data_IF_689787612305
#
_entry.id   IF_689787612305
#
_cell.length_a   1.000
_cell.length_b   1.000
_cell.length_c   1.000
_cell.angle_alpha   90.00
_cell.angle_beta   90.00
_cell.angle_gamma   90.00
#
_symmetry.space_group_name_H-M   'P 1'
#
loop_
_entity.id
_entity.type
_entity.pdbx_description
1 polymer ?
#
# COMPACT_ATOMS: atom_id res chain seq x y z
N UNK A 1 -7.60 -11.89 -31.09
CA UNK A 1 -7.85 -10.43 -30.32
C UNK A 1 -7.85 -10.42 -28.55
N UNK A 2 -8.82 -11.10 -28.43
CA UNK A 2 -8.95 -10.75 -26.78
C UNK A 2 -8.03 -11.17 -25.81
N UNK A 3 -7.46 -12.83 -26.10
CA UNK A 3 -6.03 -12.64 -25.65
C UNK A 3 -4.49 -12.40 -25.59
N UNK A 4 -4.76 -11.49 -27.04
CA UNK A 4 -3.29 -10.72 -26.94
C UNK A 4 -3.06 -9.48 -26.09
N UNK A 5 -4.45 -9.04 -25.66
CA UNK A 5 -4.54 -7.71 -25.17
C UNK A 5 -4.36 -7.76 -23.51
N UNK A 6 -4.57 -9.61 -23.03
CA UNK A 6 -4.90 -9.54 -22.06
C UNK A 6 -3.13 -9.84 -21.57
N UNK A 7 -2.23 -10.57 -22.30
CA UNK A 7 -0.78 -10.61 -22.04
C UNK A 7 0.13 -9.25 -22.03
N UNK A 8 -0.60 -8.51 -22.61
CA UNK A 8 0.29 -6.94 -23.09
C UNK A 8 0.21 -6.10 -21.25
N UNK A 9 -1.07 -6.04 -20.99
CA UNK A 9 -1.59 -5.46 -20.04
C UNK A 9 -0.51 -6.44 -18.71
N UNK A 10 -0.26 -7.60 -18.57
CA UNK A 10 0.50 -8.28 -18.04
C UNK A 10 1.99 -7.94 -17.97
N UNK A 11 2.34 -7.70 -19.06
CA UNK A 11 4.21 -7.31 -19.66
C UNK A 11 4.11 -6.21 -19.28
N UNK A 12 2.93 -5.25 -19.63
CA UNK A 12 3.08 -4.23 -18.98
C UNK A 12 3.47 -3.62 -16.90
N UNK A 13 3.23 -4.41 -16.89
CA UNK A 13 2.84 -4.54 -14.97
C UNK A 13 3.88 -4.95 -15.01
N UNK A 14 4.79 -6.38 -15.50
CA UNK A 14 6.16 -7.01 -15.14
C UNK A 14 6.55 -5.74 -15.48
N UNK A 15 7.06 -5.33 -16.40
CA UNK A 15 7.89 -4.16 -17.08
C UNK A 15 7.73 -2.65 -15.97
N UNK A 16 6.43 -2.36 -15.30
CA UNK A 16 6.82 -2.11 -14.47
C UNK A 16 7.80 -1.88 -12.80
N UNK A 17 7.04 -3.40 -12.40
CA UNK A 17 7.62 -4.03 -11.34
C UNK A 17 9.54 -3.89 -11.25
N UNK A 18 9.77 -4.51 -12.33
CA UNK A 18 11.18 -5.24 -12.44
C UNK A 18 11.48 -3.38 -13.13
N UNK A 19 11.35 -2.56 -13.81
CA UNK A 19 11.96 -1.03 -13.76
C UNK A 19 11.88 -0.56 -12.59
N UNK A 20 11.16 -0.43 -11.77
CA UNK A 20 10.86 -0.10 -10.56
C UNK A 20 11.98 -0.38 -9.70
N UNK A 21 11.91 -1.72 -9.28
CA UNK A 21 13.10 -2.36 -8.43
C UNK A 21 14.42 -2.28 -8.99
N UNK A 22 14.82 -2.40 -10.60
CA UNK A 22 15.77 -1.92 -10.94
C UNK A 22 16.66 -0.41 -10.72
N UNK A 23 15.44 0.14 -10.74
CA UNK A 23 15.56 2.14 -10.65
C UNK A 23 16.04 2.19 -8.72
N UNK A 24 15.95 1.50 -8.46
CA UNK A 24 15.62 1.54 -6.89
C UNK A 24 16.98 0.94 -6.38
N UNK A 25 17.54 0.14 -7.09
CA UNK A 25 18.95 -0.93 -7.14
C UNK A 25 19.76 0.04 -7.46
N UNK A 26 19.76 0.77 -8.43
CA UNK A 26 20.87 1.48 -9.58
C UNK A 26 20.92 2.68 -8.83
N UNK A 27 19.85 3.67 -8.45
CA UNK A 27 20.26 5.15 -7.24
C UNK A 27 20.65 4.26 -6.38
N UNK A 28 20.51 3.49 -5.82
CA UNK A 28 21.57 2.76 -3.79
C UNK A 28 22.70 2.48 -4.40
N UNK A 29 23.45 2.48 -5.79
CA UNK A 29 25.04 2.31 -5.96
C UNK A 29 25.58 0.92 -6.44
N UNK A 30 24.62 0.42 -7.00
CA UNK A 30 24.79 -1.45 -7.07
C UNK A 30 25.39 -1.18 -8.64
N UNK A 31 24.94 -0.46 -9.76
CA UNK A 31 25.96 -0.54 -10.83
C UNK A 31 26.71 0.54 -10.94
N UNK A 32 27.51 1.07 -9.22
CA UNK A 32 28.57 2.01 -9.22
C UNK A 32 29.99 1.07 -9.53
N UNK A 33 30.55 1.61 -10.12
CA UNK A 33 32.29 0.98 -10.05
C UNK A 33 33.18 1.62 -8.94
N UNK A 34 33.92 0.74 -8.43
CA UNK A 34 35.00 1.14 -7.44
C UNK A 34 34.65 1.02 -6.07
N UNK A 35 34.79 2.10 -5.33
CA UNK A 35 34.50 2.14 -3.70
C UNK A 35 33.10 2.52 -3.92
N UNK A 36 32.36 3.06 -4.80
CA UNK A 36 30.83 3.15 -4.20
C UNK A 36 30.39 1.85 -4.51
N UNK A 37 30.75 0.83 -5.12
CA UNK A 37 30.08 -0.42 -5.35
C UNK A 37 29.38 -0.92 -4.21
N UNK A 38 28.20 -0.71 -3.99
CA UNK A 38 27.70 -1.67 -3.30
C UNK A 38 26.43 -3.27 -3.21
N UNK A 39 26.58 -4.19 -2.05
CA UNK A 39 25.72 -5.32 -2.29
C UNK A 39 24.41 -4.79 -2.53
N UNK A 40 23.76 -6.16 -3.43
CA UNK A 40 22.31 -5.53 -3.58
C UNK A 40 21.67 -5.09 -2.18
N UNK A 41 21.47 -5.64 -0.79
CA UNK A 41 20.91 -4.98 0.13
C UNK A 41 21.77 -4.08 0.34
N UNK A 42 22.51 -3.79 0.53
CA UNK A 42 23.01 -2.43 0.88
C UNK A 42 22.32 -1.16 -0.18
N UNK A 43 22.73 -1.68 -1.05
CA UNK A 43 22.10 -0.69 -2.25
C UNK A 43 20.39 -0.35 -2.32
N UNK A 44 19.68 -1.91 -1.85
CA UNK A 44 18.14 -1.36 -1.81
C UNK A 44 18.17 -0.64 -0.46
N UNK A 45 18.88 -0.71 0.32
CA UNK A 45 18.52 -0.38 1.87
C UNK A 45 19.13 1.40 1.98
N UNK A 46 20.08 1.49 1.15
CA UNK A 46 20.55 2.99 0.57
C UNK A 46 19.97 3.76 -0.54
N UNK A 47 19.03 3.54 -0.87
CA UNK A 47 18.72 3.75 -2.37
C UNK A 47 18.02 5.08 -2.08
N UNK A 48 17.74 6.14 -2.92
CA UNK A 48 16.79 7.16 -3.24
C UNK A 48 15.45 6.35 -3.89
N UNK A 49 14.60 5.83 -3.40
CA UNK A 49 13.50 4.93 -3.89
C UNK A 49 12.89 6.04 -4.66
N UNK A 50 12.87 7.38 -4.39
CA UNK A 50 11.90 8.22 -4.81
C UNK A 50 11.97 8.85 -6.90
N UNK A 51 13.78 8.86 -6.42
CA UNK A 51 14.31 8.97 -7.95
C UNK A 51 14.20 7.61 -8.56
N UNK A 52 14.31 6.50 -8.05
CA UNK A 52 14.72 5.14 -8.88
C UNK A 52 13.42 4.70 -8.98
N UNK A 53 12.29 5.03 -8.64
CA UNK A 53 11.01 4.93 -9.42
C UNK A 53 10.22 5.58 -10.22
N UNK A 54 11.16 7.01 -10.26
CA UNK A 54 10.61 7.82 -11.58
C UNK A 54 11.65 7.23 -12.95
N UNK A 55 12.71 7.09 -12.54
CA UNK A 55 13.42 6.50 -13.86
C UNK A 55 12.78 5.29 -14.21
N UNK A 56 12.67 4.11 -12.98
CA UNK A 56 11.85 2.81 -13.31
C UNK A 56 10.80 2.79 -14.19
N UNK A 57 9.69 3.81 -14.04
CA UNK A 57 8.80 3.36 -14.43
C UNK A 57 9.08 4.13 -15.41
N UNK A 58 9.37 5.31 -15.59
CA UNK A 58 9.47 6.11 -17.04
C UNK A 58 10.35 5.12 -18.26
N UNK A 59 11.01 4.74 -17.91
CA UNK A 59 11.78 3.52 -18.85
C UNK A 59 10.75 2.39 -19.02
N UNK A 60 9.79 1.73 -18.23
CA UNK A 60 9.06 0.90 -18.25
C UNK A 60 7.55 1.57 -19.20
N UNK A 61 7.72 2.28 -19.02
CA UNK A 61 6.20 3.10 -20.03
C UNK A 61 6.98 3.05 -21.47
N UNK A 62 8.46 3.62 -21.75
CA UNK A 62 8.81 3.82 -22.66
C UNK A 62 8.95 1.96 -23.31
N UNK A 63 9.63 1.53 -22.57
CA UNK A 63 9.60 -0.15 -23.09
C UNK A 63 8.37 -0.94 -23.43
N UNK A 64 7.30 -0.28 -22.40
CA UNK A 64 5.99 -0.60 -23.11
C UNK A 64 5.47 -0.13 -24.16
N UNK A 65 5.74 1.01 -24.24
CA UNK A 65 5.17 1.71 -25.50
C UNK A 65 5.97 0.93 -26.65
N UNK A 66 6.69 0.84 -26.86
CA UNK A 66 7.63 0.19 -28.14
C UNK A 66 7.33 -1.58 -28.31
N UNK A 67 6.85 -2.31 -27.39
CA UNK A 67 6.35 -3.50 -27.32
C UNK A 67 5.00 -3.49 -28.43
N UNK A 68 4.35 -2.36 -27.48
CA UNK A 68 2.75 -2.31 -27.93
C UNK A 68 2.51 -1.78 -29.46
N UNK A 69 3.50 -1.54 -30.21
CA UNK A 69 3.71 -0.82 -31.05
C UNK A 69 4.10 -1.92 -32.13
N UNK A 70 5.29 -2.30 -32.13
CA UNK A 70 6.27 -3.96 -32.68
C UNK A 70 5.44 -4.47 -32.55
N UNK A 71 4.53 -4.88 -31.77
CA UNK A 71 3.96 -6.44 -32.15
C UNK A 71 1.99 -5.29 -32.20
N UNK A 72 1.99 -4.31 -33.22
CA UNK A 72 0.62 -3.64 -33.15
C UNK A 72 -0.56 -3.78 -32.70
N UNK A 73 -0.10 -4.10 -31.22
CA UNK A 73 -1.60 -4.02 -30.29
C UNK A 73 -2.27 -2.88 -30.35
N UNK A 74 -1.29 -1.79 -30.34
CA UNK A 74 -1.91 -0.49 -30.67
C UNK A 74 -1.09 0.57 -31.43
N UNK A 75 -2.03 1.35 -32.10
CA UNK A 75 -1.19 2.30 -33.01
C UNK A 75 -0.47 3.37 -31.72
N UNK A 76 0.91 3.89 -32.69
CA UNK A 76 0.97 4.92 -32.23
C UNK A 76 0.27 5.86 -31.68
N UNK A 77 -0.37 6.42 -32.60
CA UNK A 77 -1.18 7.48 -32.13
C UNK A 77 -2.62 7.14 -30.76
N UNK A 78 -2.80 5.59 -30.56
CA UNK A 78 -3.91 5.45 -29.49
C UNK A 78 -2.81 5.68 -28.12
N UNK A 79 -1.04 5.10 -28.49
CA UNK A 79 -0.33 5.11 -27.19
C UNK A 79 -0.64 6.02 -26.87
N UNK A 80 0.13 7.36 -27.57
CA UNK A 80 0.49 8.73 -27.18
C UNK A 80 -1.51 9.56 -26.62
N UNK A 81 -2.06 9.02 -26.56
CA UNK A 81 -3.21 9.35 -26.11
C UNK A 81 -3.78 8.99 -25.13
N UNK A 82 -3.24 7.93 -24.76
CA UNK A 82 -3.29 7.33 -23.43
C UNK A 82 -2.43 8.11 -22.21
N UNK A 83 -1.40 9.00 -22.87
CA UNK A 83 -0.65 9.38 -21.72
C UNK A 83 -1.26 11.04 -20.70
N UNK A 84 -1.84 11.54 -21.56
CA UNK A 84 -2.58 12.45 -20.98
C UNK A 84 -3.68 11.96 -20.15
N UNK A 85 -4.64 11.10 -20.44
CA UNK A 85 -5.58 10.38 -19.38
C UNK A 85 -5.04 9.38 -18.41
N UNK A 86 -3.50 9.10 -18.59
CA UNK A 86 -3.15 9.05 -17.29
C UNK A 86 -2.30 9.72 -16.30
N UNK A 87 -2.12 10.96 -16.96
CA UNK A 87 -2.43 12.02 -16.44
C UNK A 87 -3.18 12.96 -15.35
N UNK A 88 -4.20 12.78 -16.01
CA UNK A 88 -5.49 13.30 -15.59
C UNK A 88 -6.22 11.95 -14.18
N UNK A 89 -5.87 10.90 -14.67
CA UNK A 89 -5.95 9.95 -13.55
C UNK A 89 -5.33 9.92 -12.06
N UNK A 90 -4.16 10.83 -12.53
CA UNK A 90 -3.34 10.93 -11.37
C UNK A 90 -3.37 12.23 -10.58
N UNK A 91 -4.27 13.46 -10.99
CA UNK A 91 -4.47 14.95 -10.86
C UNK A 91 -4.71 14.47 -9.16
N UNK A 92 -6.09 13.90 -8.70
CA UNK A 92 -6.74 13.56 -7.48
C UNK A 92 -5.96 13.08 -5.97
N UNK A 93 -4.86 11.84 -7.22
CA UNK A 93 -4.08 11.37 -5.72
C UNK A 93 -2.71 12.35 -5.24
N UNK A 94 -2.30 13.10 -6.90
CA UNK A 94 -1.19 14.22 -6.21
C UNK A 94 -2.06 15.37 -5.10
N UNK A 95 -3.23 16.03 -5.75
CA UNK A 95 -3.54 16.70 -4.82
C UNK A 95 -4.18 16.37 -3.37
N UNK A 96 -4.46 15.25 -3.47
CA UNK A 96 -4.50 14.60 -2.01
C UNK A 96 -3.46 14.65 -1.07
N UNK A 97 -2.23 14.31 -2.11
CA UNK A 97 -0.82 13.99 -1.19
C UNK A 97 -0.05 15.36 -0.97
N UNK A 98 -0.02 16.12 -1.74
CA UNK A 98 -0.06 17.89 -1.65
C UNK A 98 -0.25 18.34 -0.27
N UNK A 99 -1.97 18.08 -0.48
CA UNK A 99 -2.89 18.69 0.86
C UNK A 99 -2.73 18.14 2.35
N UNK A 100 -2.10 16.63 1.93
CA UNK A 100 -1.78 15.66 3.36
C UNK A 100 -0.24 16.24 3.30
N UNK A 101 0.77 16.87 2.53
CA UNK A 101 1.56 17.16 3.42
C UNK A 101 1.80 18.49 3.32
N UNK A 102 0.65 19.50 3.33
CA UNK A 102 0.42 20.87 3.77
C UNK A 102 0.22 20.82 5.13
N UNK A 103 -0.86 19.95 5.59
CA UNK A 103 -1.30 19.79 6.64
C UNK A 103 -0.40 19.23 7.18
N UNK A 104 0.46 18.26 7.08
CA UNK A 104 1.62 17.97 7.50
C UNK A 104 2.61 19.14 8.20
N UNK A 105 3.12 19.47 7.45
CA UNK A 105 3.43 21.16 7.89
C UNK A 105 3.04 21.85 8.43
N UNK A 106 2.12 22.48 8.61
CA UNK A 106 0.94 23.16 9.66
C UNK A 106 1.11 22.67 10.74
N UNK A 107 0.48 21.01 11.08
CA UNK A 107 0.67 20.67 12.47
C UNK A 107 1.95 20.19 12.99
N UNK A 108 3.06 19.87 12.18
CA UNK A 108 4.55 20.10 12.74
C UNK A 108 5.39 21.60 13.28
N UNK A 109 4.63 22.93 12.68
CA UNK A 109 4.79 24.01 13.15
C UNK A 109 3.68 24.36 14.05
N UNK A 110 2.74 24.14 14.34
CA UNK A 110 2.25 23.69 15.56
C UNK A 110 2.39 23.40 16.66
N UNK A 111 3.64 22.43 16.56
CA UNK A 111 3.96 21.16 17.98
C UNK A 111 3.10 20.22 18.32
N UNK A 112 2.28 19.97 17.45
CA UNK A 112 1.64 19.13 17.36
C UNK A 112 2.22 17.59 17.86
N UNK A 113 3.48 17.40 17.08
CA UNK A 113 4.11 16.05 17.23
C UNK A 113 4.20 16.14 18.85
N UNK A 114 5.05 17.33 19.29
CA UNK A 114 5.32 17.48 20.50
C UNK A 114 4.31 17.07 21.41
N UNK A 115 3.30 17.67 21.53
CA UNK A 115 2.00 17.33 21.90
C UNK A 115 1.70 16.09 21.94
N UNK A 116 1.05 15.25 21.20
CA UNK A 116 0.93 13.96 21.24
C UNK A 116 1.56 13.15 22.02
N UNK A 117 3.29 12.99 21.68
CA UNK A 117 4.07 12.06 22.11
C UNK A 117 4.21 12.54 23.54
N UNK A 118 3.72 13.93 23.80
CA UNK A 118 3.61 14.09 25.08
C UNK A 118 2.18 13.55 26.35
N UNK A 119 0.97 13.56 25.51
CA UNK A 119 0.34 13.38 25.74
C UNK A 119 -0.19 12.03 26.20
N UNK A 120 0.47 10.89 24.86
CA UNK A 120 0.35 9.33 24.87
C UNK A 120 1.21 9.09 25.84
N UNK A 121 2.71 9.41 26.13
CA UNK A 121 3.84 9.27 27.23
C UNK A 121 3.09 9.40 28.78
N UNK A 122 2.15 10.68 28.72
CA UNK A 122 1.53 11.10 30.00
C UNK A 122 0.69 10.25 30.61
N UNK A 123 -0.63 9.77 29.15
CA UNK A 123 -2.06 9.22 29.90
C UNK A 123 -1.90 7.79 29.04
N UNK A 124 -1.18 7.28 27.82
CA UNK A 124 -1.88 6.61 27.28
C UNK A 124 -0.33 5.22 27.21
N UNK A 125 0.65 5.68 28.04
CA UNK A 125 1.93 4.41 28.38
C UNK A 125 1.51 3.23 28.45
N UNK A 126 1.01 2.77 29.62
CA UNK A 126 0.11 1.65 29.60
C UNK A 126 -0.94 0.64 28.28
N UNK A 127 -1.09 1.64 27.40
CA UNK A 127 -1.63 1.15 26.34
C UNK A 127 -0.81 0.91 24.79
N UNK A 128 0.45 1.86 24.93
CA UNK A 128 1.22 1.61 23.81
C UNK A 128 1.21 -0.03 23.41
N UNK A 129 1.49 -1.03 23.51
CA UNK A 129 1.24 -2.17 23.14
C UNK A 129 -0.17 -2.40 22.48
N UNK A 130 -1.33 -1.65 22.87
CA UNK A 130 -2.64 -1.37 21.74
C UNK A 130 -2.17 -0.81 20.60
N UNK A 131 -1.74 0.02 20.66
CA UNK A 131 -1.11 0.82 19.66
C UNK A 131 -0.97 0.47 18.20
N UNK A 132 -0.81 -0.77 17.81
CA UNK A 132 -0.69 -1.22 16.45
C UNK A 132 -2.23 -1.63 16.06
N UNK A 133 -3.04 -2.33 16.92
CA UNK A 133 -4.84 -2.49 16.75
C UNK A 133 -5.23 -1.75 16.57
N UNK A 134 -4.98 -0.10 17.43
CA UNK A 134 -5.92 0.86 17.59
C UNK A 134 -5.37 1.48 16.30
N UNK A 135 -4.37 1.52 15.62
CA UNK A 135 -4.02 2.70 14.51
C UNK A 135 -4.66 1.64 13.17
N UNK A 136 -4.47 0.45 13.32
CA UNK A 136 -5.29 -0.04 12.17
C UNK A 136 -6.77 -0.08 12.20
N UNK A 137 -7.15 -0.25 13.37
CA UNK A 137 -8.85 0.46 13.14
C UNK A 137 -9.36 1.51 12.48
N UNK A 138 -8.68 2.72 13.10
CA UNK A 138 -8.44 4.01 12.71
C UNK A 138 -7.91 4.18 11.12
N UNK A 139 -6.98 3.58 10.93
CA UNK A 139 -6.60 3.38 9.55
C UNK A 139 -7.45 3.02 8.67
N UNK A 140 -8.49 2.25 8.89
CA UNK A 140 -9.26 1.33 8.32
C UNK A 140 -10.46 2.04 7.94
N UNK A 141 -11.35 2.94 9.36
CA UNK A 141 -12.32 3.78 8.96
C UNK A 141 -11.99 4.97 8.28
N UNK A 142 -11.02 5.88 8.66
CA UNK A 142 -10.50 6.88 7.72
C UNK A 142 -10.32 6.69 6.24
N UNK A 143 -9.82 5.28 5.90
CA UNK A 143 -9.54 4.91 4.39
C UNK A 143 -10.74 4.61 3.74
N UNK A 144 -11.54 3.78 4.50
CA UNK A 144 -13.15 3.77 3.99
C UNK A 144 -13.75 4.76 3.87
N UNK A 145 -13.50 5.80 4.94
CA UNK A 145 -14.26 7.23 4.55
C UNK A 145 -14.03 7.95 3.55
N UNK A 146 -12.51 8.03 3.46
CA UNK A 146 -11.85 9.29 2.17
C UNK A 146 -11.80 8.36 0.85
N UNK A 147 -11.79 7.02 0.84
CA UNK A 147 -11.56 6.41 -0.26
C UNK A 147 -10.06 6.52 -1.38
N UNK A 148 -9.53 6.30 -0.01
CA UNK A 148 -8.00 6.61 -0.42
C UNK A 148 -7.11 6.20 1.16
N UNK A 149 -5.73 5.26 0.63
CA UNK A 149 -5.19 4.26 1.69
C UNK A 149 -3.78 5.50 1.62
N UNK A 150 -3.78 6.27 0.80
CA UNK A 150 -2.76 7.14 0.29
C UNK A 150 -2.17 8.82 1.53
N UNK A 151 -4.37 8.91 1.12
CA UNK A 151 -4.09 10.43 2.48
C UNK A 151 -4.30 10.02 3.38
N UNK A 152 -4.94 9.08 3.28
CA UNK A 152 -4.66 8.22 5.40
C UNK A 152 -3.26 7.44 6.22
N UNK A 153 -2.14 7.64 5.05
CA UNK A 153 -1.01 7.05 5.07
C UNK A 153 -0.09 8.36 5.70
N UNK A 154 -0.20 9.63 4.87
CA UNK A 154 0.05 10.92 4.57
C UNK A 154 0.10 11.70 6.60
N UNK A 155 -1.14 11.30 6.58
CA UNK A 155 -1.96 11.64 8.69
C UNK A 155 -1.34 10.96 9.26
N UNK A 156 -1.21 9.36 9.35
CA UNK A 156 -1.18 8.96 10.68
C UNK A 156 0.13 8.39 10.82
N UNK A 157 0.57 8.18 9.56
CA UNK A 157 2.14 7.46 9.98
C UNK A 157 2.63 8.47 10.42
N UNK A 158 3.04 9.99 10.44
CA UNK A 158 3.49 10.94 11.21
C UNK A 158 3.08 11.30 12.26
N UNK A 159 2.00 10.87 13.06
CA UNK A 159 1.33 10.99 14.23
C UNK A 159 2.04 10.10 15.08
N UNK A 160 2.05 8.40 14.51
CA UNK A 160 2.29 7.22 14.80
C UNK A 160 4.04 7.51 15.24
N UNK A 161 4.86 7.92 14.11
CA UNK A 161 6.37 7.78 14.74
C UNK A 161 6.57 8.97 15.58
N UNK A 162 5.97 10.11 15.61
CA UNK A 162 5.57 10.99 16.52
C UNK A 162 5.33 10.32 18.03
N UNK A 163 3.94 9.81 18.29
CA UNK A 163 4.29 8.91 19.53
C UNK A 163 5.68 8.14 20.22
N UNK A 164 6.31 7.23 19.39
CA UNK A 164 7.41 6.48 19.76
C UNK A 164 8.30 7.13 20.15
N UNK A 165 8.66 8.59 19.43
CA UNK A 165 9.66 9.46 19.30
C UNK A 165 11.20 8.77 19.67
N UNK A 166 11.68 7.47 18.87
CA UNK A 166 12.58 6.75 19.31
C UNK A 166 13.02 5.82 20.81
N UNK A 167 11.69 5.92 21.17
CA UNK A 167 11.42 4.92 22.40
C UNK A 167 11.48 3.33 22.31
N UNK A 168 10.93 3.31 21.20
CA UNK A 168 10.58 1.55 21.02
C UNK A 168 10.64 1.21 19.62
N UNK A 169 11.69 1.06 19.18
CA UNK A 169 11.47 0.39 17.60
C UNK A 169 10.62 -0.16 17.19
N UNK A 170 10.79 -1.47 17.65
CA UNK A 170 9.74 -2.68 17.30
C UNK A 170 8.31 -2.34 17.25
N UNK A 171 8.05 -1.41 17.74
CA UNK A 171 6.86 -1.46 18.01
C UNK A 171 6.49 -0.16 17.24
N UNK A 172 7.35 0.65 17.23
CA UNK A 172 6.90 2.03 15.79
C UNK A 172 6.86 1.10 14.59
N UNK A 173 7.69 0.04 14.68
CA UNK A 173 7.15 -0.25 13.25
C UNK A 173 6.17 -1.00 12.60
N UNK A 174 5.54 -2.20 13.89
CA UNK A 174 4.71 -2.94 13.94
C UNK A 174 3.24 -2.05 13.63
N UNK A 175 3.41 -0.73 14.24
CA UNK A 175 2.48 -0.30 14.25
C UNK A 175 2.74 1.11 13.41
N UNK A 176 3.43 0.99 12.29
CA UNK A 176 3.46 1.38 10.92
C UNK A 176 2.82 0.24 10.28
N UNK A 177 3.40 -0.19 10.12
CA UNK A 177 2.86 -1.81 9.23
C UNK A 177 1.07 -1.97 9.37
N UNK A 178 0.71 -1.80 11.08
CA UNK A 178 -0.62 -1.53 10.95
C UNK A 178 -1.54 -0.38 10.51
N UNK A 179 -0.56 0.79 10.49
CA UNK A 179 -1.82 1.61 9.63
C UNK A 179 -1.63 1.55 8.10
N UNK A 180 -0.74 1.02 8.07
CA UNK A 180 -0.46 0.44 6.28
C UNK A 180 -1.00 -0.31 5.91
N UNK A 181 -1.60 -1.31 6.72
CA UNK A 181 -2.62 -2.72 6.55
C UNK A 181 -4.02 -2.52 6.84
N UNK A 182 -4.21 -1.21 7.67
CA UNK A 182 -5.83 -0.65 7.70
C UNK A 182 -5.84 0.16 7.08
N UNK A 183 -5.09 1.01 6.45
CA UNK A 183 -5.66 1.90 5.79
C UNK A 183 -5.93 1.48 4.09
N UNK A 184 -5.02 0.25 3.75
CA UNK A 184 -5.36 -0.61 2.39
C UNK A 184 -6.33 -1.20 2.48
N UNK A 185 -6.90 -2.26 3.64
CA UNK A 185 -7.78 -2.71 4.02
C UNK A 185 -8.98 -1.69 3.87
N UNK A 186 -9.26 -0.59 4.51
CA UNK A 186 -10.64 0.75 4.47
C UNK A 186 -11.06 1.16 2.43
N UNK A 187 -10.18 1.55 1.84
CA UNK A 187 -9.76 1.47 1.07
C UNK A 187 -10.38 0.79 -0.07
N UNK A 188 -9.79 -0.95 0.18
CA UNK A 188 -10.57 -2.05 -0.61
C UNK A 188 -11.81 -2.11 -0.36
N UNK A 189 -12.72 -2.18 1.13
CA UNK A 189 -13.77 -1.61 1.31
C UNK A 189 -14.95 -0.56 0.45
N UNK A 190 -14.46 0.45 0.23
CA UNK A 190 -14.82 1.66 0.21
C UNK A 190 -15.26 1.56 -0.98
N UNK A 191 -16.82 2.11 -1.70
CA UNK A 191 -17.37 2.13 -2.87
C UNK A 191 -16.91 3.23 -3.56
N UNK A 192 -15.99 4.41 -3.03
CA UNK A 192 -15.86 5.55 -3.52
C UNK A 192 -14.25 5.62 -3.85
N UNK A 193 -13.92 4.34 -3.70
CA UNK A 193 -12.31 4.36 -3.53
C UNK A 193 -11.92 4.56 -5.37
N UNK A 194 -10.94 4.71 -5.80
CA UNK A 194 -10.69 4.85 -6.94
C UNK A 194 -9.96 3.53 -7.59
N UNK A 195 -9.54 2.87 -6.70
CA UNK A 195 -8.77 1.07 -6.52
C UNK A 195 -10.27 0.20 -7.38
N UNK A 196 -11.41 0.63 -6.16
CA UNK A 196 -12.36 -0.27 -6.16
C UNK A 196 -13.12 -0.20 -7.95
N UNK A 197 -13.36 1.34 -7.75
CA UNK A 197 -13.81 1.90 -9.10
C UNK A 197 -13.02 1.10 -10.45
N UNK A 198 -11.71 1.23 -10.60
CA UNK A 198 -10.87 0.87 -11.71
C UNK A 198 -10.87 -0.56 -11.47
N UNK A 199 -11.21 -1.36 -10.65
CA UNK A 199 -10.74 -3.08 -10.50
C UNK A 199 -12.26 -3.68 -10.56
N UNK A 200 -13.40 -3.26 -10.31
CA UNK A 200 -15.10 -3.06 -11.16
C UNK A 200 -15.15 -2.92 -12.81
N UNK A 201 -14.15 -1.59 -12.90
CA UNK A 201 -14.57 -1.15 -14.53
C UNK A 201 -13.82 -2.11 -15.25
N UNK A 202 -12.11 -2.54 -14.88
CA UNK A 202 -11.65 -3.31 -15.52
C UNK A 202 -12.02 -4.82 -15.68
N UNK A 203 -12.76 -5.02 -14.56
CA UNK A 203 -13.65 -6.87 -14.51
C UNK A 203 -14.81 -6.45 -15.61
N UNK A 204 -15.27 -5.58 -15.69
CA UNK A 204 -16.82 -5.15 -16.98
C UNK A 204 -17.30 -6.00 -16.01
N UNK A 205 -17.61 -5.17 -14.78
CA UNK A 205 -18.42 -5.61 -13.46
C UNK A 205 -19.13 -4.78 -12.88
N UNK A 206 -20.43 -4.75 -12.57
CA UNK A 206 -21.31 -4.00 -11.92
C UNK A 206 -20.37 -3.36 -10.55
N UNK A 207 -20.14 -1.68 -10.77
CA UNK A 207 -19.49 -1.80 -9.30
C UNK A 207 -20.15 -1.81 -8.11
N UNK A 208 -21.86 -1.55 -8.01
CA UNK A 208 -21.87 -2.11 -6.51
C UNK A 208 -21.84 -3.51 -5.94
N UNK A 209 -22.18 -4.40 -7.01
CA UNK A 209 -22.26 -5.93 -7.08
C UNK A 209 -20.44 -6.39 -6.58
N UNK A 210 -19.53 -5.51 -7.18
CA UNK A 210 -17.97 -5.87 -6.84
C UNK A 210 -17.67 -5.53 -5.39
N UNK A 211 -18.24 -4.64 -5.15
CA UNK A 211 -18.22 -4.13 -4.01
C UNK A 211 -18.73 -4.99 -2.97
N UNK A 212 -20.14 -5.01 -2.74
CA UNK A 212 -21.08 -6.36 -1.98
C UNK A 212 -20.46 -7.57 -2.02
N UNK A 213 -20.09 -8.21 -3.20
CA UNK A 213 -18.99 -9.43 -3.07
C UNK A 213 -18.03 -9.33 -2.65
N UNK A 214 -17.10 -8.28 -2.43
CA UNK A 214 -15.58 -7.81 -1.92
C UNK A 214 -15.41 -7.68 -0.42
N UNK A 215 -16.56 -7.01 0.03
CA UNK A 215 -16.64 -7.02 1.39
C UNK A 215 -16.67 -8.01 2.51
N UNK A 216 -16.79 -8.89 2.58
CA UNK A 216 -17.34 -10.13 3.50
C UNK A 216 -16.08 -10.66 3.50
N UNK A 217 -15.30 -10.83 2.69
CA UNK A 217 -13.99 -11.78 2.27
C UNK A 217 -12.72 -10.52 3.21
N UNK A 218 -13.28 -9.28 2.88
CA UNK A 218 -12.63 -8.23 3.16
C UNK A 218 -12.35 -7.60 4.61
N UNK A 219 -13.61 -8.23 5.06
CA UNK A 219 -14.12 -8.08 6.81
C UNK A 219 -13.18 -9.09 7.80
N UNK A 220 -13.47 -10.22 6.72
CA UNK A 220 -12.99 -11.50 7.63
C UNK A 220 -11.94 -11.27 7.64
N UNK A 221 -10.60 -11.23 6.94
CA UNK A 221 -9.26 -10.83 7.22
C UNK A 221 -8.78 -9.65 7.73
N UNK A 222 -9.50 -8.51 7.63
CA UNK A 222 -9.67 -7.64 8.82
C UNK A 222 -9.81 -7.96 10.27
N UNK A 223 -10.70 -9.10 10.43
CA UNK A 223 -10.55 -9.45 11.83
C UNK A 223 -9.62 -10.39 12.37
N UNK A 224 -9.41 -10.80 11.38
CA UNK A 224 -8.04 -12.40 11.52
C UNK A 224 -6.93 -11.33 11.80
N UNK A 225 -6.42 -10.19 11.23
CA UNK A 225 -5.65 -9.16 11.10
C UNK A 225 -5.39 -8.14 12.29
N UNK A 226 -6.59 -7.90 12.72
CA UNK A 226 -6.72 -7.01 14.17
C UNK A 226 -6.00 -7.71 15.00
N UNK A 227 -6.61 -8.99 15.16
CA UNK A 227 -6.23 -9.81 16.16
C UNK A 227 -4.33 -10.36 16.29
N UNK A 228 -4.25 -10.21 15.18
CA UNK A 228 -2.74 -10.35 14.61
C UNK A 228 -1.98 -9.15 15.03
N UNK A 229 -2.87 -7.87 15.02
CA UNK A 229 -1.90 -6.63 15.52
C UNK A 229 -1.67 -6.33 16.92
N UNK A 230 -3.15 -7.35 17.52
CA UNK A 230 -3.27 -6.91 19.23
C UNK A 230 -1.95 -7.95 19.51
N UNK A 231 -2.15 -9.43 18.83
CA UNK A 231 -0.60 -10.44 19.57
C UNK A 231 0.92 -9.06 19.42
N UNK A 232 1.01 -8.56 17.93
CA UNK A 232 2.28 -8.10 17.74
C UNK A 232 2.77 -7.17 18.88
N UNK A 233 1.33 -6.28 19.21
CA UNK A 233 1.45 -5.48 19.95
C UNK A 233 2.24 -6.19 21.48
N UNK A 234 1.53 -6.87 21.59
CA UNK A 234 1.90 -7.71 23.19
C UNK A 234 3.24 -8.40 23.19
N UNK A 235 3.50 -9.01 22.31
CA UNK A 235 4.84 -10.20 21.39
C UNK A 235 6.11 -8.96 21.06
N UNK A 236 5.55 -8.03 20.56
CA UNK A 236 6.53 -7.36 19.53
C UNK A 236 7.41 -7.87 18.94
N UNK A 237 7.03 -8.86 18.57
CA UNK A 237 7.70 -9.66 17.28
C UNK A 237 6.83 -9.86 16.10
N UNK A 238 7.34 -9.22 14.70
CA UNK A 238 6.35 -9.75 14.17
C UNK A 238 6.02 -11.14 13.08
N UNK A 239 6.89 -12.35 13.66
CA UNK A 239 7.13 -13.23 12.90
C UNK A 239 5.93 -14.40 13.39
N UNK A 240 5.76 -14.03 14.82
CA UNK A 240 4.58 -15.32 15.34
C UNK A 240 3.17 -14.45 14.77
N UNK A 241 2.86 -12.95 14.88
CA UNK A 241 1.49 -13.21 14.51
C UNK A 241 1.08 -13.28 13.12
N UNK A 242 2.11 -13.31 11.85
CA UNK A 242 2.26 -13.75 10.72
C UNK A 242 2.15 -14.80 10.85
N UNK A 243 2.79 -15.85 11.21
CA UNK A 243 2.72 -17.44 11.34
C UNK A 243 1.25 -17.53 11.94
N UNK A 244 0.57 -17.31 12.89
CA UNK A 244 -0.74 -17.02 13.39
C UNK A 244 -1.84 -16.68 12.36
N UNK A 245 -1.78 -15.60 11.99
CA UNK A 245 -2.45 -15.04 10.89
C UNK A 245 -2.65 -16.17 9.91
N UNK A 246 -1.69 -16.49 9.07
CA UNK A 246 -1.95 -18.10 8.10
C UNK A 246 -2.44 -18.85 8.43
N UNK A 247 -2.41 -19.52 9.71
CA UNK A 247 -2.78 -20.71 10.71
C UNK A 247 -4.01 -20.21 9.99
N UNK A 248 -4.81 -19.81 10.72
CA UNK A 248 -5.68 -18.91 10.93
C UNK A 248 -6.58 -19.14 9.33
N UNK A 249 -6.08 -18.25 8.86
CA UNK A 249 -6.79 -18.18 7.04
C UNK A 249 -6.51 -19.01 6.58
N UNK A 250 -5.67 -20.24 6.65
CA UNK A 250 -5.85 -21.36 6.07
C UNK A 250 -6.79 -22.80 6.55
N UNK A 251 -7.36 -22.38 7.90
CA UNK A 251 -7.87 -22.70 8.73
C UNK A 251 -9.61 -22.52 8.14
N UNK A 252 -9.76 -21.40 8.03
CA UNK A 252 -11.05 -20.70 7.93
C UNK A 252 -11.20 -20.77 6.87
N UNK A 253 -10.32 -20.80 5.34
CA UNK A 253 -10.64 -21.39 3.76
C UNK A 253 -11.04 -22.80 3.96
N UNK A 254 -9.97 -23.36 4.38
CA UNK A 254 -10.47 -25.05 4.46
C UNK A 254 -11.86 -25.12 5.30
N UNK A 255 -12.23 -24.68 6.33
CA UNK A 255 -13.70 -25.18 6.67
C UNK A 255 -14.79 -24.17 6.44
N UNK A 256 -14.70 -23.43 5.23
CA UNK A 256 -15.37 -22.62 4.04
C UNK A 256 -16.06 -23.32 2.94
N UNK A 257 -14.80 -23.99 2.79
CA UNK A 257 -14.83 -25.10 1.96
C UNK A 257 -15.58 -26.40 1.88
N UNK A 258 -15.19 -26.95 3.28
CA UNK A 258 -15.87 -28.18 3.32
C UNK A 258 -17.41 -27.92 3.80
N UNK A 259 -17.51 -26.62 4.66
CA UNK A 259 -19.26 -26.33 4.43
C UNK A 259 -20.05 -26.34 3.00
N UNK A 260 -19.41 -25.54 1.95
CA UNK A 260 -20.05 -25.68 0.60
C UNK A 260 -20.06 -26.91 -0.12
N UNK A 261 -19.53 -27.78 0.23
CA UNK A 261 -19.34 -29.21 -0.23
C UNK A 261 -19.99 -29.95 0.43
N UNK A 262 -21.21 -30.01 1.55
CA UNK A 262 -21.67 -30.25 2.79
C UNK A 262 -23.20 -30.01 2.28
N UNK A 263 -23.56 -28.80 1.23
CA UNK A 263 -24.31 -27.96 1.15
C UNK A 263 -25.13 -28.59 -0.78
N UNK A 264 -23.88 -28.73 -1.48
CA UNK A 264 -24.07 -29.27 -2.85
C UNK A 264 -24.41 -30.73 -3.03
#
# INVERSE_FOLDING_TARGET
GRRGREWGVVWGGVALIVGGVVGVICTGGFVASGEDHRGFVAAFSGCDASVGLMYGSFGALILTLIVFVLRRVLSFKDCMSCIPDGFKAMVPAILILTLAWTLKSMTDSLGAKEFVSSFVQTYASGMLNFLPAIVFVIGAFLAFSTGTSWGTFGILIPIVVAVFNGSDYNLMIISISACMAGAVCGDHCSPISDTTIMASAGAECVHVNHVNSQLPYALSVASISFVCYLIAGLVKNPILPILFGMVVIAGFLFFLKKHQRAEA
#
